data_IF_810237058050
#
_entry.id   IF_810237058050
#
_cell.length_a   1.000
_cell.length_b   1.000
_cell.length_c   1.000
_cell.angle_alpha   90.00
_cell.angle_beta   90.00
_cell.angle_gamma   90.00
#
_symmetry.space_group_name_H-M   'P 1'
#
loop_
_entity.id
_entity.type
_entity.pdbx_description
1 polymer ?
#
# COMPACT_ATOMS: atom_id res chain seq x y z
N UNK A 1 -10.11 -10.95 -15.97
CA UNK A 1 -8.73 -9.78 -16.03
C UNK A 1 -7.52 -10.60 -15.34
N UNK A 2 -6.43 -11.14 -16.19
CA UNK A 2 -5.54 -11.43 -15.41
C UNK A 2 -4.48 -10.42 -14.01
N UNK A 3 -3.78 -11.12 -13.86
CA UNK A 3 -3.24 -10.30 -11.95
C UNK A 3 -2.73 -9.26 -12.84
N UNK A 4 -1.55 -9.18 -14.00
CA UNK A 4 -0.81 -7.94 -14.59
C UNK A 4 -1.53 -6.73 -14.80
N UNK A 5 -2.55 -7.08 -15.29
CA UNK A 5 -3.60 -5.93 -15.89
C UNK A 5 -4.25 -5.47 -14.44
N UNK A 6 -4.99 -6.30 -13.96
CA UNK A 6 -5.37 -5.60 -12.76
C UNK A 6 -4.71 -4.62 -11.86
N UNK A 7 -3.24 -5.56 -11.45
CA UNK A 7 -2.18 -3.94 -11.06
C UNK A 7 -2.19 -3.01 -11.31
N UNK A 8 -2.08 -3.20 -12.88
CA UNK A 8 -1.83 -1.87 -13.23
C UNK A 8 -3.30 -0.76 -13.46
N UNK A 9 -4.41 -1.29 -13.80
CA UNK A 9 -5.25 -0.91 -13.49
C UNK A 9 -5.74 -0.20 -11.89
N UNK A 10 -5.59 -0.91 -10.91
CA UNK A 10 -5.69 -0.36 -9.91
C UNK A 10 -4.78 0.62 -9.30
N UNK A 11 -3.42 0.92 -9.70
CA UNK A 11 -2.42 1.51 -9.46
C UNK A 11 -2.64 3.03 -10.22
N UNK A 12 -3.67 2.61 -11.27
CA UNK A 12 -3.99 3.87 -12.34
C UNK A 12 -5.13 4.60 -11.47
N UNK A 13 -5.88 3.79 -11.02
CA UNK A 13 -7.62 4.43 -10.34
C UNK A 13 -6.93 5.00 -9.26
N UNK A 14 -6.32 3.88 -8.40
CA UNK A 14 -5.60 5.27 -7.09
C UNK A 14 -4.46 6.40 -7.24
N UNK A 15 -4.45 6.38 -8.32
CA UNK A 15 -3.25 7.50 -8.46
C UNK A 15 -1.73 7.07 -7.85
N UNK A 16 -1.07 5.90 -7.87
CA UNK A 16 -0.34 5.16 -7.27
C UNK A 16 0.62 4.92 -7.91
N UNK A 17 2.00 4.32 -7.75
CA UNK A 17 3.07 3.61 -8.43
C UNK A 17 3.67 2.35 -7.10
N UNK A 18 2.84 1.14 -7.28
CA UNK A 18 3.25 0.06 -6.50
C UNK A 18 3.84 -0.61 -6.69
N UNK A 19 3.17 -1.17 -8.31
CA UNK A 19 3.62 -2.29 -9.02
C UNK A 19 4.81 -2.66 -9.27
N UNK A 20 5.57 -3.95 -9.24
CA UNK A 20 6.78 -4.59 -9.03
C UNK A 20 7.59 -4.82 -8.34
N UNK A 21 8.50 -5.45 -7.95
CA UNK A 21 9.86 -5.54 -7.07
C UNK A 21 10.81 -4.94 -6.73
N UNK A 22 10.73 -4.42 -5.66
CA UNK A 22 12.18 -3.80 -5.71
C UNK A 22 13.11 -4.76 -4.35
N UNK A 23 14.49 -5.10 -4.79
CA UNK A 23 15.28 -5.69 -4.47
C UNK A 23 16.19 -4.99 -3.60
N UNK A 24 16.29 -4.01 -3.82
CA UNK A 24 17.50 -2.71 -3.01
C UNK A 24 17.32 -2.83 -1.17
N UNK A 25 18.42 -3.29 -0.85
CA UNK A 25 18.53 -3.66 0.23
C UNK A 25 18.44 -4.57 0.93
N UNK A 26 17.98 -5.57 -0.15
CA UNK A 26 17.27 -7.38 -0.03
C UNK A 26 18.67 -8.17 0.68
N UNK A 27 18.56 -8.72 1.65
CA UNK A 27 19.49 -9.23 2.57
C UNK A 27 19.06 -10.45 2.85
N UNK A 28 19.87 -11.30 3.96
CA UNK A 28 19.40 -12.58 4.59
C UNK A 28 18.79 -12.14 6.19
N UNK A 29 18.56 -10.60 6.15
CA UNK A 29 17.50 -10.12 7.04
C UNK A 29 16.31 -9.10 6.23
N UNK A 30 16.70 -8.87 5.37
CA UNK A 30 15.87 -7.51 4.66
C UNK A 30 14.86 -8.26 3.48
N UNK A 31 13.64 -8.71 3.61
CA UNK A 31 13.04 -9.15 2.07
C UNK A 31 13.09 -7.92 0.99
N UNK A 32 13.01 -8.15 -0.07
CA UNK A 32 12.38 -7.40 -1.40
C UNK A 32 11.46 -6.73 -1.07
N UNK A 33 10.53 -6.00 -1.60
CA UNK A 33 9.78 -5.19 -1.58
C UNK A 33 8.81 -5.95 -2.53
N UNK A 34 7.55 -6.44 -2.37
CA UNK A 34 6.61 -7.33 -3.43
C UNK A 34 5.40 -7.30 -3.01
N UNK A 35 4.80 -6.31 -4.09
CA UNK A 35 3.17 -5.70 -3.01
C UNK A 35 2.16 -7.08 -3.19
N UNK A 36 1.27 -6.93 -2.01
CA UNK A 36 0.50 -8.08 -2.42
C UNK A 36 -0.46 -7.67 -3.23
N UNK A 37 -0.71 -8.64 -4.12
CA UNK A 37 -1.46 -8.71 -5.23
C UNK A 37 -2.75 -7.88 -4.63
N UNK A 38 -3.08 -7.08 -5.90
CA UNK A 38 -4.73 -6.25 -5.72
C UNK A 38 -5.73 -7.23 -5.19
N UNK A 39 -6.26 -8.55 -6.02
CA UNK A 39 -6.98 -9.44 -5.82
C UNK A 39 -7.01 -10.31 -4.40
N UNK A 40 -6.09 -10.37 -3.73
CA UNK A 40 -6.31 -10.70 -2.22
C UNK A 40 -6.77 -9.48 -1.48
N UNK A 41 -6.06 -8.20 -1.83
CA UNK A 41 -6.82 -6.90 -1.27
C UNK A 41 -8.56 -6.87 -1.66
N UNK A 42 -8.84 -6.98 -2.83
CA UNK A 42 -10.26 -7.15 -2.98
C UNK A 42 -11.01 -7.92 -2.38
N UNK A 43 -10.62 -9.44 -1.77
CA UNK A 43 -11.23 -10.24 -1.10
C UNK A 43 -11.00 -9.37 0.21
N UNK A 44 -9.93 -9.32 1.33
CA UNK A 44 -10.10 -8.36 2.64
C UNK A 44 -11.08 -7.58 2.25
N UNK A 45 -11.15 -6.39 1.74
CA UNK A 45 -11.94 -5.40 1.37
C UNK A 45 -13.36 -5.79 1.57
N UNK A 46 -13.91 -7.21 0.38
CA UNK A 46 -15.30 -7.32 0.30
C UNK A 46 -15.81 -8.45 1.35
N UNK A 47 -14.62 -8.40 2.65
CA UNK A 47 -14.76 -9.56 3.65
C UNK A 47 -15.72 -8.73 4.84
N UNK A 48 -16.01 -7.54 5.07
CA UNK A 48 -16.09 -6.70 5.79
C UNK A 48 -15.47 -6.42 7.14
N UNK A 49 -14.60 -7.26 7.31
CA UNK A 49 -13.47 -7.12 8.65
C UNK A 49 -12.89 -5.66 8.59
N UNK A 50 -12.91 -5.27 7.85
CA UNK A 50 -12.31 -3.34 7.69
C UNK A 50 -13.20 -2.56 7.17
N UNK A 51 -13.85 -1.75 8.32
CA UNK A 51 -14.72 -0.87 8.00
C UNK A 51 -14.18 0.38 8.84
N UNK A 52 -15.24 1.48 8.15
CA UNK A 52 -14.91 2.57 7.97
C UNK A 52 -14.22 3.41 9.39
N UNK A 53 -15.08 3.10 10.34
CA UNK A 53 -14.46 3.28 11.99
C UNK A 53 -13.07 2.96 12.25
N UNK A 54 -12.82 1.97 11.61
CA UNK A 54 -11.07 1.11 11.86
C UNK A 54 -10.15 1.80 11.44
N UNK A 55 -8.90 2.03 12.16
CA UNK A 55 -7.60 2.02 11.55
C UNK A 55 -7.08 1.35 11.40
N UNK A 56 -6.58 0.77 10.11
CA UNK A 56 -5.53 -0.15 9.88
C UNK A 56 -4.02 0.06 10.61
N UNK A 57 -3.37 -0.85 10.33
CA UNK A 57 -1.87 -0.49 10.89
C UNK A 57 -1.33 -1.44 9.86
N UNK A 58 -0.50 -1.16 9.36
CA UNK A 58 0.52 -1.47 8.03
C UNK A 58 1.83 -1.86 8.44
N UNK A 59 1.88 -3.02 9.40
CA UNK A 59 3.79 -2.63 9.40
C UNK A 59 4.31 -3.19 7.68
N UNK A 60 5.55 -2.39 7.57
CA UNK A 60 6.16 -2.95 6.49
C UNK A 60 5.46 -2.55 5.06
N UNK A 61 5.10 -1.31 5.20
CA UNK A 61 3.74 -0.66 4.37
C UNK A 61 4.67 -0.48 3.03
N UNK A 62 5.98 -0.85 2.81
CA UNK A 62 6.35 -0.77 1.25
C UNK A 62 6.06 0.69 0.75
N UNK A 63 5.48 0.75 -0.44
CA UNK A 63 5.33 2.28 -1.20
C UNK A 63 3.74 2.55 -1.32
N UNK A 64 2.91 1.45 -0.32
CA UNK A 64 1.86 2.38 0.66
C UNK A 64 0.40 1.36 -0.27
N UNK A 65 0.70 0.55 -1.13
CA UNK A 65 -0.40 -0.03 -1.88
C UNK A 65 -1.46 -0.66 -0.50
N UNK A 66 -1.42 -1.19 0.63
CA UNK A 66 -2.80 -1.34 1.60
C UNK A 66 -3.50 -0.50 2.05
N UNK A 67 -2.41 0.84 2.31
CA UNK A 67 -2.89 1.58 3.03
C UNK A 67 -3.81 2.28 1.68
N UNK A 68 -3.42 2.61 1.06
CA UNK A 68 -4.25 3.40 -0.08
C UNK A 68 -5.47 2.89 -0.35
N UNK A 69 -5.79 1.49 -1.12
CA UNK A 69 -6.48 0.21 -1.43
C UNK A 69 -7.56 0.24 -0.64
N UNK A 70 -7.06 0.09 0.94
CA UNK A 70 -8.13 -0.18 1.91
C UNK A 70 -8.83 1.24 2.52
N UNK A 71 -7.81 2.67 2.12
CA UNK A 71 -9.06 3.53 2.62
C UNK A 71 -10.09 4.08 1.88
N UNK A 72 -9.38 3.96 -0.07
CA UNK A 72 -10.27 4.00 -0.85
C UNK A 72 -11.52 3.04 -0.59
N UNK A 73 -11.21 1.54 -0.49
CA UNK A 73 -12.17 1.05 -1.16
C UNK A 73 -13.73 0.92 0.55
N UNK A 74 -12.59 1.09 1.77
CA UNK A 74 -13.60 0.89 2.88
C UNK A 74 -13.45 1.97 3.62
N UNK A 75 -12.95 2.85 3.55
CA UNK A 75 -12.76 4.32 4.06
C UNK A 75 -12.34 4.57 5.06
N UNK A 76 -11.67 3.29 5.28
CA UNK A 76 -10.77 3.94 6.69
C UNK A 76 -9.78 4.36 6.77
N UNK A 77 -9.22 4.60 7.76
CA UNK A 77 -8.20 5.61 7.81
C UNK A 77 -6.49 4.34 8.15
N UNK A 78 -5.45 4.94 7.57
CA UNK A 78 -4.53 3.62 7.10
C UNK A 78 -3.18 4.39 7.83
N UNK A 79 -2.52 3.32 8.67
CA UNK A 79 -1.18 4.46 9.39
C UNK A 79 -0.06 2.96 8.81
N UNK A 80 0.83 3.44 8.02
CA UNK A 80 1.73 2.78 7.41
C UNK A 80 3.09 3.17 7.88
N UNK A 81 3.94 1.81 8.33
CA UNK A 81 5.19 2.01 8.97
C UNK A 81 5.97 1.02 8.60
N UNK A 82 7.24 2.11 7.46
CA UNK A 82 8.44 1.25 6.68
C UNK A 82 9.53 1.85 7.96
N UNK A 83 10.72 0.51 7.72
CA UNK A 83 11.59 0.98 7.69
C UNK A 83 13.09 1.32 6.64
N UNK A 84 12.88 0.54 5.38
CA UNK A 84 13.57 1.58 4.45
C UNK A 84 13.08 2.88 3.85
N UNK A 85 13.95 3.37 4.38
CA UNK A 85 14.15 5.56 4.03
C UNK A 85 13.91 5.37 2.32
N UNK A 86 14.53 3.93 1.53
CA UNK A 86 13.83 4.64 -0.13
C UNK A 86 12.15 4.43 -0.73
N UNK A 87 11.99 3.07 0.34
CA UNK A 87 10.51 2.95 0.22
C UNK A 87 9.90 3.11 0.51
N UNK A 88 10.13 4.13 1.85
CA UNK A 88 9.78 4.85 2.33
C UNK A 88 9.14 6.36 1.55
N UNK A 89 10.29 6.90 1.10
CA UNK A 89 10.29 8.26 0.15
C UNK A 89 9.42 7.52 -0.74
N UNK A 90 9.22 6.48 -1.41
CA UNK A 90 8.11 6.49 -2.44
C UNK A 90 6.74 6.58 -1.81
N UNK A 91 6.23 5.66 -0.79
CA UNK A 91 5.03 6.32 -0.06
C UNK A 91 4.56 7.16 0.10
N UNK A 92 5.84 8.32 0.24
CA UNK A 92 5.59 9.47 0.58
C UNK A 92 5.24 10.32 -0.55
N UNK A 93 6.03 9.61 -1.61
CA UNK A 93 5.49 10.38 -3.18
C UNK A 93 4.18 9.85 -3.63
N UNK A 94 3.57 8.83 -3.39
CA UNK A 94 2.79 8.08 -3.60
C UNK A 94 1.53 8.99 -3.28
N UNK A 95 1.61 9.48 -1.97
CA UNK A 95 0.87 10.17 -1.28
C UNK A 95 0.58 11.46 -1.66
N UNK A 96 1.34 11.89 -2.80
CA UNK A 96 1.01 13.46 -3.23
C UNK A 96 0.37 13.36 -4.31
N UNK A 97 0.12 12.13 -4.83
CA UNK A 97 -0.56 12.09 -5.94
C UNK A 97 -2.52 11.17 -5.83
N UNK A 98 -2.22 10.33 -4.51
CA UNK A 98 -3.07 9.32 -4.22
C UNK A 98 -4.65 9.92 -4.08
N UNK A 99 -5.35 9.26 -4.26
CA UNK A 99 -6.74 9.43 -4.63
C UNK A 99 -7.06 9.57 -3.03
N UNK A 100 -6.70 8.14 -2.25
CA UNK A 100 -7.38 8.44 -0.80
C UNK A 100 -6.11 9.46 0.02
N UNK A 101 -5.63 10.04 -0.14
CA UNK A 101 -4.28 10.18 0.68
C UNK A 101 -4.73 10.81 2.07
N UNK A 102 -5.67 11.48 2.14
CA UNK A 102 -6.24 12.22 3.25
C UNK A 102 -6.61 11.04 4.56
N UNK A 103 -6.72 9.73 4.20
CA UNK A 103 -7.20 9.13 4.96
C UNK A 103 -5.82 8.09 5.34
N UNK A 104 -4.58 8.22 4.71
CA UNK A 104 -3.40 7.68 5.20
C UNK A 104 -2.00 8.86 5.59
N UNK A 105 -1.75 8.12 6.70
CA UNK A 105 -0.54 8.74 7.05
C UNK A 105 0.70 7.57 6.85
N UNK A 106 1.88 8.13 6.91
CA UNK A 106 3.18 7.02 7.11
C UNK A 106 4.37 7.33 7.75
N UNK A 107 4.47 6.33 8.61
CA UNK A 107 5.85 7.19 9.29
C UNK A 107 6.97 5.97 8.96
N UNK A 108 8.10 6.49 9.52
CA UNK A 108 9.82 6.24 8.96
C UNK A 108 10.00 5.28 10.53
N UNK A 109 10.58 4.82 10.38
CA UNK A 109 11.35 3.94 11.73
C UNK A 109 12.32 3.94 11.73
N UNK A 110 13.00 5.56 11.19
CA UNK A 110 14.61 5.37 11.17
C UNK A 110 14.69 6.03 12.24
#
# INVERSE_FOLDING_TARGET
MNEEKNETRWDRLLAVRTTGRDDTNADQYRYPYEPTPYSVLERLANSGLIRKENTLLDYGCGKGRVDFFMSYQTRCRSIGVEYNERIYEKAMNNKESAVASGRVLFLSLI
#
